data_IF_567195184035
#
_entry.id   IF_567195184035
#
_cell.length_a   1.000
_cell.length_b   1.000
_cell.length_c   1.000
_cell.angle_alpha   90.00
_cell.angle_beta   90.00
_cell.angle_gamma   90.00
#
_symmetry.space_group_name_H-M   'P 1'
#
loop_
_entity.id
_entity.type
_entity.pdbx_description
1 polymer ?
#
# COMPACT_ATOMS: atom_id res chain seq x y z
N UNK A 1 -6.13 -18.33 41.80
CA UNK A 1 -5.49 -17.31 40.57
C UNK A 1 -5.60 -16.18 40.67
N UNK A 2 -5.17 -15.12 41.03
CA UNK A 2 -5.22 -13.75 40.52
C UNK A 2 -5.59 -13.74 39.16
N UNK A 3 -6.46 -13.23 38.68
CA UNK A 3 -6.83 -12.45 37.13
C UNK A 3 -5.75 -11.12 37.38
N UNK A 4 -5.55 -11.72 36.14
CA UNK A 4 -4.14 -10.32 36.02
C UNK A 4 -4.84 -9.11 35.65
N UNK A 5 -4.09 -8.01 35.94
CA UNK A 5 -4.83 -6.52 35.94
C UNK A 5 -5.39 -6.03 34.93
N UNK A 6 -5.15 -6.88 33.87
CA UNK A 6 -5.72 -6.95 32.26
C UNK A 6 -6.60 -7.15 32.17
N UNK A 7 -6.54 -8.21 32.72
CA UNK A 7 -8.59 -8.99 32.75
C UNK A 7 -9.01 -8.30 33.26
N UNK A 8 -8.99 -7.97 34.45
CA UNK A 8 -9.84 -7.18 35.32
C UNK A 8 -10.48 -5.95 34.69
N UNK A 9 -9.57 -5.14 33.97
CA UNK A 9 -10.14 -4.32 33.27
C UNK A 9 -11.11 -4.85 32.12
N UNK A 10 -10.72 -5.45 30.93
CA UNK A 10 -11.30 -6.08 30.22
C UNK A 10 -12.88 -6.61 30.70
N UNK A 11 -12.69 -7.22 31.67
CA UNK A 11 -13.81 -7.63 32.92
C UNK A 11 -14.89 -6.61 32.97
N UNK A 12 -14.56 -5.69 33.71
CA UNK A 12 -15.04 -4.49 33.96
C UNK A 12 -15.70 -4.08 32.90
N UNK A 13 -15.15 -3.78 32.13
CA UNK A 13 -15.86 -2.92 30.77
C UNK A 13 -16.13 -4.07 29.95
N UNK A 14 -16.27 -5.46 29.97
CA UNK A 14 -17.12 -6.09 29.83
C UNK A 14 -18.91 -6.15 30.23
N UNK A 15 -18.74 -6.31 31.49
CA UNK A 15 -19.90 -6.01 32.43
C UNK A 15 -20.42 -4.13 32.16
N UNK A 16 -19.87 -3.40 32.04
CA UNK A 16 -20.58 -2.13 31.78
C UNK A 16 -20.64 -1.83 30.50
N UNK A 17 -20.50 -2.86 29.02
CA UNK A 17 -21.33 -2.72 28.17
C UNK A 17 -19.88 -1.63 27.24
N UNK A 18 -19.00 -1.49 27.43
CA UNK A 18 -18.27 -0.22 26.94
C UNK A 18 -16.94 -1.32 26.15
N UNK A 19 -17.14 -2.77 26.02
CA UNK A 19 -16.40 -3.30 24.80
C UNK A 19 -16.79 -3.05 23.55
N UNK A 20 -16.29 -2.75 22.64
CA UNK A 20 -16.22 -2.76 21.12
C UNK A 20 -17.09 -4.29 20.66
N UNK A 21 -17.58 -4.31 19.78
CA UNK A 21 -18.33 -5.76 19.31
C UNK A 21 -17.35 -7.08 18.69
N UNK A 22 -16.58 -6.77 18.44
CA UNK A 22 -15.58 -7.81 17.99
C UNK A 22 -14.50 -8.19 19.66
N UNK A 23 -14.37 -7.04 20.47
CA UNK A 23 -13.96 -7.46 21.99
C UNK A 23 -14.53 -7.82 22.78
N UNK A 24 -16.24 -7.65 22.44
CA UNK A 24 -16.89 -8.51 23.68
C UNK A 24 -17.01 -9.78 22.96
N UNK A 25 -17.29 -10.43 21.51
CA UNK A 25 -17.23 -11.82 21.01
C UNK A 25 -15.88 -12.62 21.60
N UNK A 26 -14.71 -11.98 21.11
CA UNK A 26 -13.30 -12.08 21.75
C UNK A 26 -13.56 -12.67 23.11
N UNK A 27 -14.27 -12.35 24.00
CA UNK A 27 -13.92 -12.20 25.53
C UNK A 27 -15.12 -13.06 25.77
N UNK A 28 -16.09 -13.60 25.15
CA UNK A 28 -17.20 -14.05 25.27
C UNK A 28 -16.56 -15.41 25.10
N UNK A 29 -16.11 -15.61 23.54
CA UNK A 29 -14.70 -17.44 23.67
C UNK A 29 -14.32 -17.89 24.71
N UNK A 30 -13.63 -16.56 25.57
CA UNK A 30 -12.47 -16.95 26.67
C UNK A 30 -13.17 -17.39 27.90
N UNK A 31 -14.44 -16.58 27.68
CA UNK A 31 -15.03 -17.27 28.95
C UNK A 31 -15.18 -18.58 28.80
N UNK A 32 -16.04 -19.48 27.19
CA UNK A 32 -16.63 -20.25 27.23
C UNK A 32 -14.98 -21.55 27.40
N UNK A 33 -14.06 -21.10 27.61
CA UNK A 33 -12.63 -21.72 27.83
C UNK A 33 -12.02 -21.86 29.08
N UNK A 34 -12.38 -20.79 29.86
CA UNK A 34 -11.70 -20.37 30.97
C UNK A 34 -13.05 -20.93 32.24
N UNK A 35 -13.22 -21.28 32.96
CA UNK A 35 -13.86 -21.89 34.13
C UNK A 35 -14.25 -20.57 34.87
N UNK A 36 -13.08 -20.51 35.56
CA UNK A 36 -12.60 -19.91 36.58
C UNK A 36 -12.70 -18.48 36.05
N UNK A 37 -12.94 -17.80 35.14
CA UNK A 37 -12.72 -16.48 34.55
C UNK A 37 -14.22 -16.09 34.13
N UNK A 38 -14.80 -17.37 33.65
CA UNK A 38 -16.67 -17.06 34.02
C UNK A 38 -17.48 -16.75 35.07
N UNK A 39 -17.10 -17.93 36.30
CA UNK A 39 -16.97 -17.56 37.91
C UNK A 39 -17.07 -16.51 38.09
N UNK A 40 -15.89 -15.77 37.86
CA UNK A 40 -15.61 -14.55 38.20
C UNK A 40 -16.68 -13.18 37.61
N UNK A 41 -16.80 -13.57 36.64
CA UNK A 41 -18.22 -12.74 36.02
C UNK A 41 -19.63 -12.94 36.63
N UNK A 42 -19.88 -14.02 36.54
CA UNK A 42 -21.14 -14.37 37.44
C UNK A 42 -21.28 -13.53 39.14
N UNK A 43 -19.98 -14.21 39.48
CA UNK A 43 -19.98 -13.50 41.25
C UNK A 43 -20.35 -11.47 41.09
N UNK A 44 -19.43 -11.22 40.23
CA UNK A 44 -19.93 -10.16 39.73
C UNK A 44 -20.86 -9.40 39.28
N UNK A 45 -21.81 -10.25 38.06
CA UNK A 45 -23.12 -10.02 38.26
C UNK A 45 -24.40 -10.06 39.21
N UNK A 46 -23.80 -11.22 39.68
CA UNK A 46 -24.84 -11.62 40.90
C UNK A 46 -24.73 -10.38 42.38
N UNK A 47 -23.69 -9.39 42.23
CA UNK A 47 -23.49 -8.66 43.05
C UNK A 47 -23.72 -7.55 42.68
N UNK A 48 -23.86 -7.20 41.22
CA UNK A 48 -24.27 -6.41 41.16
C UNK A 48 -25.92 -5.88 41.16
N UNK A 49 -26.37 -7.40 40.97
CA UNK A 49 -27.98 -7.42 41.19
C UNK A 49 -28.62 -7.55 42.47
N UNK A 50 -28.00 -7.84 43.51
CA UNK A 50 -27.86 -8.03 45.11
C UNK A 50 -27.89 -6.36 45.21
N UNK A 51 -26.92 -5.37 44.95
CA UNK A 51 -26.58 -3.86 44.98
C UNK A 51 -28.18 -3.27 44.66
N UNK A 52 -28.23 -3.61 43.62
CA UNK A 52 -29.55 -3.06 42.35
C UNK A 52 -30.98 -3.36 43.63
N UNK A 53 -30.90 -4.71 44.12
CA UNK A 53 -32.21 -4.70 44.76
C UNK A 53 -32.51 -4.25 45.83
N UNK A 54 -31.04 -4.08 46.58
CA UNK A 54 -30.68 -3.46 48.56
C UNK A 54 -30.95 -1.66 47.73
N UNK A 55 -30.77 -1.09 47.12
CA UNK A 55 -31.05 0.20 46.72
C UNK A 55 -32.11 0.22 46.71
N UNK A 56 -33.32 1.57 48.07
CA UNK A 56 -34.45 2.30 47.11
C UNK A 56 -34.26 2.82 45.85
N UNK A 57 -35.05 2.53 45.40
CA UNK A 57 -35.50 3.00 44.41
C UNK A 57 -35.80 4.46 44.07
N UNK A 58 -35.27 5.89 44.28
CA UNK A 58 -35.62 6.96 44.36
C UNK A 58 -36.64 7.08 43.55
N UNK A 59 -37.77 7.18 43.44
CA UNK A 59 -38.74 7.39 42.31
C UNK A 59 -38.43 9.00 42.11
N UNK A 60 -38.49 9.54 40.97
CA UNK A 60 -38.10 10.99 40.68
C UNK A 60 -39.62 11.88 40.80
N UNK A 61 -39.93 12.84 41.72
CA UNK A 61 -40.68 13.84 41.69
C UNK A 61 -41.68 14.12 40.40
N UNK A 62 -42.89 13.58 39.88
CA UNK A 62 -43.56 14.05 39.11
C UNK A 62 -43.13 15.74 38.60
N UNK A 63 -42.70 16.64 39.20
CA UNK A 63 -42.96 17.54 38.56
C UNK A 63 -41.33 17.58 37.90
N UNK A 64 -40.00 17.25 38.75
CA UNK A 64 -38.85 16.76 37.88
C UNK A 64 -39.26 15.63 36.69
N UNK A 65 -40.10 15.13 36.68
CA UNK A 65 -40.43 13.94 35.62
C UNK A 65 -40.93 14.85 34.41
N UNK A 66 -42.31 16.21 34.67
CA UNK A 66 -42.66 16.41 33.84
C UNK A 66 -41.44 18.17 33.10
N UNK A 67 -40.84 18.20 33.92
CA UNK A 67 -39.87 19.35 33.55
C UNK A 67 -38.45 18.40 32.40
N UNK A 68 -38.12 17.61 32.54
CA UNK A 68 -37.61 17.16 31.41
C UNK A 68 -38.14 16.25 30.54
N UNK A 69 -39.41 15.74 30.09
CA UNK A 69 -40.18 15.49 29.23
C UNK A 69 -40.38 16.23 28.27
N UNK A 70 -40.42 18.26 28.79
CA UNK A 70 -40.95 19.08 28.25
C UNK A 70 -39.61 19.78 27.89
N UNK A 71 -38.94 19.65 28.28
CA UNK A 71 -37.01 19.96 27.79
C UNK A 71 -36.82 18.69 26.57
N UNK A 72 -37.44 17.39 26.52
CA UNK A 72 -37.21 17.05 25.38
C UNK A 72 -38.24 17.17 24.23
N UNK A 73 -39.39 17.13 24.64
CA UNK A 73 -40.37 18.00 23.39
C UNK A 73 -39.94 19.18 22.91
N UNK A 74 -39.33 20.17 23.69
CA UNK A 74 -39.08 21.44 23.27
C UNK A 74 -37.50 21.18 22.13
N UNK A 75 -36.51 20.36 22.54
CA UNK A 75 -35.43 19.81 21.80
C UNK A 75 -35.93 19.30 20.52
N UNK A 76 -36.87 18.61 20.24
CA UNK A 76 -37.39 17.80 19.32
C UNK A 76 -37.97 18.73 18.39
N UNK A 77 -38.28 19.44 18.77
CA UNK A 77 -39.52 20.63 17.52
C UNK A 77 -38.36 21.54 17.09
N UNK A 78 -37.81 21.76 17.71
CA UNK A 78 -36.77 23.10 17.38
C UNK A 78 -35.30 22.45 16.58
N UNK A 79 -34.67 21.31 16.65
CA UNK A 79 -33.95 20.57 15.84
C UNK A 79 -33.97 19.94 14.15
N UNK A 80 -35.25 19.92 13.68
CA UNK A 80 -35.21 18.93 12.91
C UNK A 80 -35.41 19.56 11.21
N UNK A 81 -35.74 21.23 11.47
CA UNK A 81 -35.26 21.81 10.30
C UNK A 81 -33.69 22.46 10.18
N UNK A 82 -32.82 22.71 11.41
CA UNK A 82 -31.96 23.18 11.06
C UNK A 82 -30.80 22.50 10.86
N UNK A 83 -30.88 21.37 11.66
CA UNK A 83 -29.62 20.39 11.84
C UNK A 83 -29.80 19.48 10.44
N UNK A 84 -30.78 19.60 9.72
CA UNK A 84 -30.63 18.29 8.66
C UNK A 84 -30.05 19.04 7.34
N UNK A 85 -30.30 20.65 7.34
CA UNK A 85 -29.69 21.16 6.47
C UNK A 85 -27.75 21.47 6.83
N UNK A 86 -27.58 21.01 8.24
CA UNK A 86 -25.89 21.50 8.61
C UNK A 86 -25.28 20.46 8.26
N UNK A 87 -26.08 19.45 9.01
CA UNK A 87 -25.41 17.88 8.62
C UNK A 87 -24.82 17.60 7.20
N UNK A 88 -25.99 18.07 6.33
CA UNK A 88 -25.41 17.61 4.68
C UNK A 88 -24.43 18.86 4.36
N UNK A 89 -24.14 19.97 5.01
CA UNK A 89 -23.00 21.07 4.35
C UNK A 89 -21.75 20.21 5.66
N UNK A 90 -21.95 19.75 6.76
CA UNK A 90 -20.34 18.69 7.00
C UNK A 90 -20.06 17.69 6.58
N UNK A 91 -21.67 16.70 5.93
CA UNK A 91 -21.44 15.31 5.56
C UNK A 91 -20.51 15.97 3.97
N UNK A 92 -21.06 17.03 3.09
CA UNK A 92 -20.29 17.46 2.00
C UNK A 92 -18.79 17.67 2.25
N UNK A 93 -18.39 18.58 3.49
CA UNK A 93 -16.82 18.64 3.68
C UNK A 93 -16.54 17.52 4.10
N UNK A 94 -16.68 17.01 4.68
CA UNK A 94 -16.05 15.78 5.05
C UNK A 94 -15.67 14.60 3.72
N UNK A 95 -17.01 14.37 2.86
CA UNK A 95 -16.56 13.47 1.99
C UNK A 95 -15.37 14.32 0.76
N UNK A 96 -15.22 15.71 0.82
CA UNK A 96 -14.37 16.51 -0.02
C UNK A 96 -13.37 16.37 0.65
N UNK A 97 -12.99 16.21 1.91
CA UNK A 97 -11.86 15.98 2.89
C UNK A 97 -11.14 14.91 2.78
N UNK A 98 -11.88 13.67 2.66
CA UNK A 98 -11.94 12.38 2.82
C UNK A 98 -11.07 11.80 0.76
N UNK A 99 -11.88 12.61 -0.13
CA UNK A 99 -11.76 12.77 -1.68
C UNK A 99 -10.05 12.71 -1.42
N UNK A 100 -9.84 14.43 -0.89
CA UNK A 100 -8.88 15.30 -1.46
C UNK A 100 -7.64 14.42 -0.23
N UNK A 101 -7.70 13.83 0.85
CA UNK A 101 -7.26 13.79 1.61
C UNK A 101 -6.57 12.23 0.98
N UNK A 102 -7.63 11.52 1.01
CA UNK A 102 -7.56 9.93 0.59
C UNK A 102 -7.01 10.08 -1.05
N UNK A 103 -6.74 11.15 -1.66
CA UNK A 103 -6.29 11.10 -3.23
C UNK A 103 -4.44 11.47 -2.44
N UNK A 104 -4.58 12.12 -1.82
CA UNK A 104 -3.00 12.92 -1.54
C UNK A 104 -2.27 11.58 -0.64
N UNK A 105 -2.77 10.83 0.25
CA UNK A 105 -2.36 9.47 0.68
C UNK A 105 -1.82 8.43 -0.01
N UNK A 106 -3.13 8.47 -1.21
CA UNK A 106 -3.08 7.19 -1.90
C UNK A 106 -2.06 8.07 -3.09
N UNK A 107 -1.56 9.18 -3.64
CA UNK A 107 -0.71 9.70 -4.37
C UNK A 107 0.91 9.51 -3.84
N UNK A 108 0.57 10.06 -2.65
CA UNK A 108 2.06 9.66 -1.53
C UNK A 108 2.50 8.46 -1.59
N UNK A 109 1.91 7.25 -1.46
CA UNK A 109 1.73 6.14 -0.79
C UNK A 109 2.12 5.18 -2.30
N UNK A 110 2.15 5.78 -3.27
CA UNK A 110 2.00 5.35 -4.72
C UNK A 110 3.38 5.54 -5.22
N UNK A 111 3.88 7.02 -4.74
CA UNK A 111 5.03 8.11 -5.25
C UNK A 111 6.56 7.20 -4.96
N UNK A 112 6.28 6.81 -2.70
CA UNK A 112 6.98 6.32 -2.29
C UNK A 112 7.79 4.80 -2.72
N UNK A 113 6.69 4.34 -3.26
CA UNK A 113 6.49 2.68 -4.31
C UNK A 113 7.22 2.74 -5.10
N UNK A 114 7.30 3.79 -6.06
CA UNK A 114 7.72 4.08 -7.75
C UNK A 114 9.23 4.41 -7.17
N UNK A 115 9.69 5.20 -6.30
CA UNK A 115 11.00 5.64 -5.62
C UNK A 115 11.71 4.49 -4.98
N UNK A 116 10.85 3.31 -4.71
CA UNK A 116 11.99 2.55 -3.72
C UNK A 116 12.04 1.46 -4.79
N UNK A 117 11.24 1.34 -6.26
CA UNK A 117 11.78 0.93 -7.14
C UNK A 117 12.63 1.31 -8.08
N UNK A 118 12.80 2.74 -8.11
CA UNK A 118 14.10 3.21 -8.41
C UNK A 118 15.07 2.94 -8.17
N UNK A 119 15.24 2.94 -6.78
CA UNK A 119 16.42 3.30 -6.04
C UNK A 119 17.03 1.44 -6.21
N UNK A 120 15.92 -0.05 -6.30
CA UNK A 120 16.88 -0.84 -6.65
C UNK A 120 17.57 -1.16 -7.88
N UNK A 121 16.59 -0.50 -8.82
CA UNK A 121 17.18 -0.33 -10.71
C UNK A 121 18.40 0.09 -10.70
N UNK A 122 18.74 1.15 -10.04
CA UNK A 122 20.02 2.14 -9.98
C UNK A 122 20.87 1.23 -8.85
N UNK A 123 20.24 0.67 -7.66
CA UNK A 123 21.20 -0.29 -7.12
C UNK A 123 22.05 -1.14 -7.91
N UNK A 124 21.03 -1.69 -8.61
CA UNK A 124 20.91 -3.07 -9.26
C UNK A 124 22.17 -3.27 -10.83
N UNK A 125 21.94 -1.60 -11.16
CA UNK A 125 22.75 -1.40 -12.30
C UNK A 125 24.12 -1.02 -11.81
N UNK A 126 24.39 -0.25 -10.93
CA UNK A 126 25.36 -0.16 -10.28
C UNK A 126 26.51 -1.50 -9.77
N UNK A 127 25.93 -2.21 -9.00
CA UNK A 127 25.78 -3.60 -8.50
C UNK A 127 27.05 -4.26 -10.24
N UNK A 128 26.59 -4.50 -11.23
CA UNK A 128 26.39 -5.09 -12.05
C UNK A 128 27.69 -4.60 -12.90
N UNK A 129 27.62 -3.11 -12.59
CA UNK A 129 29.07 -2.44 -13.49
C UNK A 129 30.53 -2.63 -12.50
N UNK A 130 30.31 -3.05 -11.07
CA UNK A 130 31.28 -3.39 -10.15
C UNK A 130 31.21 -4.95 -10.43
N UNK A 131 30.92 -5.48 -11.06
CA UNK A 131 31.06 -7.12 -11.18
C UNK A 131 32.25 -7.20 -12.09
N UNK A 132 33.05 -8.44 -12.33
CA UNK A 132 33.92 -8.58 -14.11
C UNK A 132 33.29 -8.26 -14.88
N UNK A 133 31.80 -9.00 -14.87
CA UNK A 133 31.13 -9.10 -16.13
C UNK A 133 29.77 -8.44 -15.89
N UNK A 134 29.41 -7.50 -16.55
CA UNK A 134 27.80 -6.43 -16.30
C UNK A 134 26.76 -7.32 -16.69
N UNK A 135 27.11 -8.46 -17.53
CA UNK A 135 25.85 -9.55 -18.21
C UNK A 135 25.87 -11.07 -17.66
N UNK A 136 25.17 -11.74 -17.50
CA UNK A 136 25.39 -13.41 -17.63
C UNK A 136 25.14 -14.01 -18.92
N UNK A 137 24.88 -13.12 -20.01
CA UNK A 137 25.25 -13.65 -20.87
C UNK A 137 25.71 -12.45 -22.31
N UNK A 138 26.79 -12.93 -22.92
CA UNK A 138 27.39 -11.93 -23.62
C UNK A 138 26.81 -12.00 -25.36
N UNK A 139 25.54 -11.35 -25.61
CA UNK A 139 25.74 -11.37 -26.92
C UNK A 139 25.04 -10.16 -27.23
N UNK A 140 25.37 -9.72 -28.77
CA UNK A 140 24.68 -8.41 -29.69
C UNK A 140 23.67 -9.52 -30.67
N UNK A 141 23.17 -10.09 -30.04
CA UNK A 141 22.19 -10.72 -31.32
C UNK A 141 21.07 -11.71 -29.97
N UNK A 142 19.77 -10.45 -30.58
CA UNK A 142 18.65 -11.05 -29.82
C UNK A 142 17.90 -12.54 -30.07
N UNK A 143 18.37 -13.27 -31.09
CA UNK A 143 17.96 -14.48 -31.50
C UNK A 143 18.87 -15.67 -30.52
N UNK A 144 20.09 -15.13 -29.93
CA UNK A 144 20.87 -16.14 -28.74
C UNK A 144 19.61 -15.72 -27.06
N UNK A 145 19.70 -13.73 -27.22
CA UNK A 145 19.58 -13.07 -25.49
C UNK A 145 17.96 -13.65 -25.38
N UNK A 146 17.24 -13.50 -26.45
CA UNK A 146 15.59 -14.18 -26.47
C UNK A 146 15.60 -15.30 -25.31
N UNK A 147 15.93 -16.59 -26.32
CA UNK A 147 16.19 -17.73 -25.56
C UNK A 147 16.47 -17.92 -24.58
N UNK A 148 17.94 -17.42 -24.12
CA UNK A 148 18.75 -17.52 -23.08
C UNK A 148 17.72 -17.03 -21.70
N UNK A 149 16.60 -16.09 -21.61
CA UNK A 149 15.63 -15.95 -20.65
C UNK A 149 14.87 -17.12 -20.45
N UNK A 150 14.39 -17.67 -21.57
CA UNK A 150 13.33 -18.82 -21.70
C UNK A 150 13.79 -19.82 -20.31
N UNK A 151 12.71 -20.33 -19.53
CA UNK A 151 12.67 -20.98 -18.77
C UNK A 151 13.09 -20.52 -17.20
N UNK A 152 13.84 -19.46 -17.58
CA UNK A 152 14.45 -18.23 -16.07
C UNK A 152 13.33 -17.17 -15.77
N UNK A 153 12.42 -17.01 -16.38
CA UNK A 153 11.20 -15.96 -16.16
C UNK A 153 10.21 -16.62 -16.96
N UNK A 154 9.19 -16.18 -16.14
CA UNK A 154 7.93 -16.13 -16.40
C UNK A 154 7.37 -15.48 -17.69
N UNK A 155 7.78 -14.76 -18.46
CA UNK A 155 7.19 -13.94 -19.48
C UNK A 155 8.96 -14.11 -20.29
N UNK A 156 8.73 -13.18 -21.94
CA UNK A 156 9.67 -13.07 -22.76
C UNK A 156 10.00 -11.94 -22.76
N UNK A 157 10.72 -11.30 -22.36
CA UNK A 157 11.67 -10.23 -22.82
C UNK A 157 11.38 -9.49 -24.39
N UNK A 158 11.50 -7.89 -24.45
CA UNK A 158 11.32 -7.89 -25.46
C UNK A 158 12.83 -7.34 -25.65
N UNK A 159 13.47 -7.70 -26.51
CA UNK A 159 14.99 -7.35 -27.33
C UNK A 159 15.04 -6.77 -28.16
N UNK A 160 15.56 -5.43 -28.71
CA UNK A 160 15.57 -4.37 -29.36
C UNK A 160 16.78 -4.59 -30.49
N UNK A 161 16.93 -4.67 -31.40
CA UNK A 161 18.33 -4.20 -32.05
C UNK A 161 18.55 -2.94 -32.17
N UNK A 162 19.05 -2.07 -31.60
CA UNK A 162 19.19 -0.66 -31.62
C UNK A 162 20.78 -0.31 -32.21
N UNK A 163 21.75 -1.18 -32.57
CA UNK A 163 22.92 -1.04 -32.82
C UNK A 163 23.22 -0.07 -33.98
N UNK A 164 22.07 0.24 -35.30
CA UNK A 164 22.21 0.99 -36.55
C UNK A 164 21.79 2.45 -35.74
N UNK A 165 21.09 2.49 -34.90
CA UNK A 165 21.44 4.07 -34.11
C UNK A 165 22.23 4.17 -32.84
N UNK A 166 23.46 3.09 -33.14
CA UNK A 166 24.90 3.48 -31.77
C UNK A 166 24.05 3.27 -30.73
N UNK A 167 23.43 2.59 -30.55
CA UNK A 167 23.06 1.67 -29.23
C UNK A 167 23.19 -0.04 -29.29
N UNK A 168 23.77 -0.59 -28.99
CA UNK A 168 24.38 -1.79 -29.35
C UNK A 168 24.04 -2.88 -27.86
N UNK A 169 23.49 -3.62 -28.43
CA UNK A 169 22.97 -4.38 -27.32
C UNK A 169 24.39 -5.51 -26.89
N UNK A 170 25.08 -5.40 -25.65
CA UNK A 170 25.95 -6.15 -25.44
C UNK A 170 25.69 -7.17 -24.55
N UNK A 171 24.24 -7.70 -24.11
CA UNK A 171 24.42 -8.60 -23.30
C UNK A 171 23.38 -8.62 -22.23
N UNK A 172 23.28 -9.61 -21.50
CA UNK A 172 21.51 -9.67 -20.71
C UNK A 172 22.02 -10.22 -19.39
N UNK A 173 21.05 -10.58 -18.50
CA UNK A 173 21.06 -10.63 -16.80
C UNK A 173 19.55 -10.87 -16.53
N UNK A 174 20.08 -11.34 -15.23
CA UNK A 174 19.08 -11.56 -14.32
C UNK A 174 19.00 -10.91 -13.23
N UNK A 175 17.99 -9.51 -13.11
CA UNK A 175 18.60 -9.42 -11.66
C UNK A 175 17.13 -9.22 -10.78
N UNK A 176 17.11 -8.90 -9.46
CA UNK A 176 15.66 -9.04 -8.34
C UNK A 176 15.80 -7.91 -8.23
N UNK A 177 14.68 -7.20 -8.10
CA UNK A 177 13.51 -6.46 -7.77
C UNK A 177 12.09 -6.54 -6.72
N UNK A 178 12.87 -6.23 -5.86
CA UNK A 178 11.61 -6.85 -4.46
C UNK A 178 12.07 -7.57 -4.24
N UNK A 179 11.54 -9.25 -4.87
CA UNK A 179 11.60 -10.44 -4.58
C UNK A 179 11.22 -10.96 -6.11
N UNK A 180 11.08 -10.30 -6.91
CA UNK A 180 11.17 -10.83 -8.28
C UNK A 180 12.01 -10.46 -9.27
N UNK A 181 12.18 -11.92 -10.34
CA UNK A 181 13.52 -12.00 -11.31
C UNK A 181 12.98 -10.84 -12.15
N UNK A 182 13.76 -10.37 -13.18
CA UNK A 182 13.73 -9.60 -13.88
C UNK A 182 14.40 -9.64 -14.98
N UNK A 183 14.31 -9.52 -16.43
CA UNK A 183 14.74 -9.04 -17.33
C UNK A 183 15.50 -7.99 -17.26
N UNK A 184 17.05 -8.37 -17.33
CA UNK A 184 17.87 -6.86 -17.74
C UNK A 184 18.80 -7.13 -19.02
N UNK A 185 18.51 -6.18 -19.94
CA UNK A 185 19.12 -6.08 -21.21
C UNK A 185 20.22 -5.00 -21.11
N UNK A 186 21.33 -5.37 -21.45
CA UNK A 186 22.82 -4.61 -21.80
C UNK A 186 23.09 -3.66 -22.78
N UNK A 187 22.85 -2.96 -23.03
CA UNK A 187 23.37 -1.60 -23.98
C UNK A 187 24.80 -1.09 -23.98
N UNK A 188 25.39 -0.54 -24.61
CA UNK A 188 26.32 0.48 -24.66
C UNK A 188 26.30 1.61 -25.57
N UNK A 189 26.83 2.98 -24.73
CA UNK A 189 26.52 4.31 -25.51
C UNK A 189 28.07 4.62 -25.15
N UNK A 190 29.13 4.46 -26.30
CA UNK A 190 30.57 5.21 -25.96
C UNK A 190 30.86 4.45 -25.00
N UNK A 191 31.25 5.02 -23.88
CA UNK A 191 31.93 4.37 -22.52
C UNK A 191 31.01 3.77 -21.59
N UNK A 192 29.43 4.54 -21.84
CA UNK A 192 28.17 4.40 -20.97
C UNK A 192 27.54 3.26 -21.22
N UNK A 193 27.21 2.53 -19.82
CA UNK A 193 26.02 1.49 -20.24
C UNK A 193 24.74 1.59 -19.58
N UNK A 194 23.71 1.11 -20.70
CA UNK A 194 22.58 1.28 -20.48
C UNK A 194 22.21 0.20 -20.06
N UNK A 195 21.34 -0.10 -18.97
CA UNK A 195 20.44 -1.34 -18.28
C UNK A 195 18.72 -1.07 -18.38
N UNK A 196 18.36 -1.92 -19.87
CA UNK A 196 16.56 -2.06 -19.57
C UNK A 196 16.08 -2.91 -18.71
N UNK A 197 15.67 -2.53 -17.78
CA UNK A 197 14.70 -3.74 -17.03
C UNK A 197 13.66 -3.33 -16.91
N UNK A 198 12.74 -4.65 -17.56
CA UNK A 198 11.60 -5.11 -17.80
C UNK A 198 11.35 -5.97 -16.56
N UNK A 199 9.92 -5.19 -16.15
CA UNK A 199 9.07 -5.31 -14.76
C UNK A 199 7.66 -5.91 -14.84
N UNK A 200 7.34 -7.12 -15.39
CA UNK A 200 5.55 -7.55 -14.78
C UNK A 200 5.18 -6.86 -14.60
N UNK A 201 3.79 -6.00 -15.36
CA UNK A 201 3.28 -5.24 -13.96
C UNK A 201 1.78 -5.94 -14.32
N UNK A 202 1.93 -6.58 -12.77
CA UNK A 202 0.31 -7.31 -12.37
C UNK A 202 -1.27 -6.03 -12.36
N UNK A 203 -0.55 -4.73 -11.64
CA UNK A 203 -1.83 -3.69 -12.16
C UNK A 203 -2.58 -3.33 -13.46
N UNK A 204 -1.56 -3.97 -14.82
CA UNK A 204 -2.60 -3.36 -15.93
C UNK A 204 -2.47 -1.59 -15.86
N UNK A 205 -1.35 -0.99 -15.29
CA UNK A 205 -1.70 0.83 -15.72
C UNK A 205 -0.31 0.79 -16.39
N UNK A 206 -0.98 1.51 -17.52
CA UNK A 206 0.20 2.28 -18.21
C UNK A 206 0.14 3.17 -17.58
N UNK A 207 1.70 3.68 -17.65
CA UNK A 207 1.72 4.95 -17.77
C UNK A 207 2.79 5.82 -18.78
N UNK A 208 2.96 7.28 -18.26
CA UNK A 208 3.94 8.12 -19.34
C UNK A 208 5.09 7.74 -18.82
N UNK A 209 6.13 8.71 -19.30
CA UNK A 209 7.36 8.21 -19.30
C UNK A 209 7.65 9.30 -17.82
N UNK A 210 8.36 8.86 -17.45
CA UNK A 210 8.58 9.41 -15.66
C UNK A 210 10.38 9.57 -15.56
N UNK A 211 10.60 10.27 -15.06
CA UNK A 211 12.27 10.64 -14.81
C UNK A 211 12.28 10.83 -13.40
N UNK A 212 14.09 9.44 -12.56
CA UNK A 212 14.32 9.34 -11.74
C UNK A 212 15.79 10.04 -11.56
N UNK A 213 16.43 10.61 -10.67
CA UNK A 213 18.13 10.90 -10.66
C UNK A 213 18.16 10.47 -9.15
N UNK A 214 19.11 9.73 -9.15
CA UNK A 214 19.45 8.99 -8.05
C UNK A 214 20.88 8.82 -8.25
N UNK A 215 22.02 9.38 -7.03
CA UNK A 215 23.02 8.97 -7.17
C UNK A 215 24.18 9.06 -8.23
N UNK A 216 23.70 10.20 -9.46
CA UNK A 216 24.36 10.57 -10.20
C UNK A 216 24.13 9.54 -11.48
N UNK A 217 23.03 8.66 -11.19
CA UNK A 217 22.43 7.77 -12.74
C UNK A 217 21.03 8.41 -12.63
N UNK A 218 20.79 8.41 -13.88
CA UNK A 218 19.36 8.50 -14.62
C UNK A 218 18.58 7.40 -14.72
N UNK A 219 17.42 7.40 -14.38
CA UNK A 219 16.74 6.71 -14.48
C UNK A 219 15.07 6.57 -15.05
N UNK A 220 14.81 6.64 -16.04
CA UNK A 220 13.81 6.71 -17.07
C UNK A 220 12.75 5.18 -17.03
N UNK A 221 11.22 5.66 -16.29
CA UNK A 221 10.19 4.29 -16.96
C UNK A 221 9.02 4.94 -17.34
N UNK A 222 8.53 3.71 -17.92
CA UNK A 222 7.22 3.65 -18.82
C UNK A 222 6.39 2.36 -18.76
N UNK A 223 5.40 2.26 -18.44
CA UNK A 223 4.44 1.09 -18.81
C UNK A 223 3.57 0.83 -20.23
N UNK A 224 3.71 0.10 -20.59
CA UNK A 224 2.75 -0.58 -21.86
C UNK A 224 1.25 -0.77 -20.78
N UNK A 225 1.35 -1.18 -19.76
CA UNK A 225 0.17 -2.20 -19.03
C UNK A 225 0.62 -3.36 -18.91
N UNK A 226 1.58 -4.27 -19.22
CA UNK A 226 1.78 -5.71 -19.23
C UNK A 226 3.40 -5.20 -18.41
N UNK A 227 4.12 -4.79 -18.93
CA UNK A 227 5.36 -4.38 -18.33
C UNK A 227 6.21 -3.07 -17.87
N UNK A 228 6.73 -2.75 -17.14
CA UNK A 228 6.93 -1.67 -16.71
C UNK A 228 8.47 -1.52 -16.99
N UNK A 229 8.89 -0.90 -18.07
CA UNK A 229 10.34 -0.56 -18.29
C UNK A 229 11.02 0.30 -17.30
N UNK A 230 12.35 -0.22 -17.33
CA UNK A 230 13.29 0.59 -16.61
C UNK A 230 14.52 1.10 -17.43
N UNK A 231 14.87 2.25 -17.37
CA UNK A 231 16.53 2.48 -18.28
C UNK A 231 17.31 3.28 -17.43
N UNK A 232 18.87 2.45 -17.27
CA UNK A 232 18.90 3.21 -16.31
C UNK A 232 20.59 3.30 -16.39
N UNK A 233 20.99 4.63 -16.64
CA UNK A 233 22.35 5.35 -17.15
C UNK A 233 23.14 6.27 -16.32
N UNK A 234 24.20 6.10 -16.10
CA UNK A 234 25.07 7.74 -15.60
C UNK A 234 25.22 8.76 -17.01
N UNK A 235 24.63 8.23 -17.91
CA UNK A 235 25.13 8.92 -19.50
C UNK A 235 23.45 10.22 -19.27
N UNK A 236 24.33 11.26 -20.48
CA UNK A 236 22.89 12.43 -20.15
C UNK A 236 21.78 12.22 -20.65
N UNK A 237 20.73 12.58 -19.58
CA UNK A 237 19.26 12.37 -19.95
C UNK A 237 18.68 12.27 -21.27
N UNK A 238 19.29 13.39 -22.02
CA UNK A 238 18.71 13.87 -23.61
C UNK A 238 19.03 12.45 -24.32
N UNK A 239 20.23 11.90 -23.93
CA UNK A 239 20.73 10.27 -24.55
C UNK A 239 19.75 9.31 -24.48
N UNK A 240 19.44 8.85 -23.03
CA UNK A 240 18.43 8.31 -22.33
C UNK A 240 17.31 8.56 -22.93
N UNK A 241 16.70 9.82 -23.41
CA UNK A 241 15.21 9.74 -23.74
C UNK A 241 15.44 9.38 -25.39
N UNK A 242 16.37 10.00 -25.66
CA UNK A 242 16.50 9.31 -27.38
C UNK A 242 16.53 7.77 -27.22
N UNK A 243 17.34 7.13 -26.30
CA UNK A 243 17.25 5.56 -26.67
C UNK A 243 16.46 5.00 -25.77
N UNK A 244 15.33 5.70 -25.52
CA UNK A 244 13.67 5.40 -24.86
C UNK A 244 12.84 5.65 -25.89
N UNK A 245 12.68 6.36 -26.93
CA UNK A 245 12.04 6.98 -27.49
C UNK A 245 12.21 5.85 -29.06
N UNK A 246 13.31 5.49 -29.40
CA UNK A 246 14.07 4.57 -30.25
C UNK A 246 13.30 2.83 -29.92
N UNK A 247 13.85 2.57 -28.63
CA UNK A 247 13.05 1.63 -27.91
C UNK A 247 11.87 1.24 -27.73
N UNK A 248 10.76 2.27 -27.65
CA UNK A 248 9.96 2.22 -27.85
C UNK A 248 9.18 1.89 -29.17
N UNK A 249 9.91 2.54 -30.65
CA UNK A 249 8.87 2.64 -31.79
C UNK A 249 9.53 1.36 -32.17
N UNK A 250 10.46 0.63 -31.77
CA UNK A 250 11.26 -0.94 -32.52
C UNK A 250 10.20 -1.90 -31.95
N UNK A 251 10.23 -1.71 -30.71
CA UNK A 251 9.15 -2.84 -29.43
C UNK A 251 7.85 -2.79 -30.21
N UNK A 252 7.18 -1.85 -30.99
CA UNK A 252 5.76 -1.92 -31.19
C UNK A 252 5.71 -2.83 -32.60
N UNK A 253 7.19 -2.73 -33.45
CA UNK A 253 7.15 -3.06 -34.41
C UNK A 253 7.34 -4.34 -34.50
#
# INVERSE_FOLDING_TARGET
MSVSEQDELILNAYLDGELASIEAARFEQRLAKQPGLAAEVEARRALRDRLRSGLAEDVPSDDLRRRIMASVDSAGERKASSWARSWSSLAASFLVGALLGGGLIFGALNDQGRQDVANQVVSAHIRAQMAPQSFDVASSDRHTVKPWFAGKLAFAPKVVDLSTQGFPLVGARIDVIGLEPVASLVYSKGKHQISVMEIPNPRGLTTQLTQHAEQGYQALSWSDGKITYWVVSDAAVEELKTFVGLFQELAES
#
